data_IF_730339006304
#
_entry.id   IF_730339006304
#
_cell.length_a   1.000
_cell.length_b   1.000
_cell.length_c   1.000
_cell.angle_alpha   90.00
_cell.angle_beta   90.00
_cell.angle_gamma   90.00
#
_symmetry.space_group_name_H-M   'P 1'
#
loop_
_entity.id
_entity.type
_entity.pdbx_description
1 polymer ?
#
# COMPACT_ATOMS: atom_id res chain seq x y z
N UNK A 1 -11.68 24.72 6.14
CA UNK A 1 -11.23 24.21 7.21
C UNK A 1 -10.00 23.54 7.47
N UNK A 2 -9.26 24.02 7.91
CA UNK A 2 -8.01 23.24 8.43
C UNK A 2 -7.71 21.72 8.53
N UNK A 3 -8.90 21.21 9.44
CA UNK A 3 -8.98 19.89 9.35
C UNK A 3 -9.28 19.14 8.39
N UNK A 4 -9.58 19.61 7.14
CA UNK A 4 -9.97 18.89 5.62
C UNK A 4 -8.88 19.15 5.00
N UNK A 5 -7.62 20.39 5.08
CA UNK A 5 -6.79 20.42 4.35
C UNK A 5 -5.51 19.64 4.67
N UNK A 6 -5.63 19.39 6.45
CA UNK A 6 -4.48 18.39 6.98
C UNK A 6 -4.71 17.21 6.81
N UNK A 7 -6.11 17.00 6.31
CA UNK A 7 -6.18 15.13 6.47
C UNK A 7 -5.78 15.26 4.76
N UNK A 8 -6.27 15.94 3.87
CA UNK A 8 -5.99 15.86 1.97
C UNK A 8 -4.53 15.48 2.23
N UNK A 9 -3.55 16.51 3.18
CA UNK A 9 -1.92 16.56 2.66
C UNK A 9 -1.46 15.04 3.95
N UNK A 10 -2.10 14.76 4.72
CA UNK A 10 -1.94 13.42 5.21
C UNK A 10 -2.32 12.34 4.08
N UNK A 11 -3.40 12.54 3.24
CA UNK A 11 -3.85 11.36 2.48
C UNK A 11 -2.58 11.23 1.13
N UNK A 12 -2.54 12.42 0.74
CA UNK A 12 -1.22 12.21 -0.33
C UNK A 12 0.03 11.92 0.14
N UNK A 13 0.30 12.24 1.33
CA UNK A 13 2.02 11.73 2.18
C UNK A 13 1.78 10.33 1.65
N UNK A 14 0.54 9.85 2.97
CA UNK A 14 0.38 8.29 2.83
C UNK A 14 0.15 7.77 1.07
N UNK A 15 0.11 8.00 0.29
CA UNK A 15 -0.08 7.69 -1.04
C UNK A 15 1.22 7.81 -1.55
N UNK A 16 1.63 9.08 -1.56
CA UNK A 16 3.23 8.88 -2.21
C UNK A 16 4.46 8.25 -1.48
N UNK A 17 4.37 8.07 -0.33
CA UNK A 17 5.28 7.34 0.66
C UNK A 17 5.08 5.85 0.16
N UNK A 18 3.71 4.97 -0.25
CA UNK A 18 3.42 3.86 -0.57
C UNK A 18 4.11 3.84 -1.62
N UNK A 19 3.67 4.10 -2.55
CA UNK A 19 4.42 4.64 -4.38
C UNK A 19 5.81 3.75 -4.09
N UNK A 20 6.39 5.28 -3.22
CA UNK A 20 8.08 5.36 -3.12
C UNK A 20 8.37 4.23 -2.89
N UNK A 21 7.93 3.72 -1.37
CA UNK A 21 8.39 2.36 -1.26
C UNK A 21 8.34 1.07 -1.99
N UNK A 22 7.42 1.01 -2.58
CA UNK A 22 6.88 -0.38 -3.82
C UNK A 22 7.72 0.56 -4.60
N UNK A 23 8.04 1.49 -5.45
CA UNK A 23 8.88 1.77 -6.21
C UNK A 23 10.49 1.77 -5.71
N UNK A 24 10.58 1.41 -4.93
CA UNK A 24 12.48 1.33 -4.46
C UNK A 24 12.38 -0.04 -4.37
N UNK A 25 11.13 -0.98 -3.66
CA UNK A 25 11.11 -2.67 -3.42
C UNK A 25 11.13 -3.23 -4.75
N UNK A 26 10.15 -2.80 -5.62
CA UNK A 26 10.28 -4.10 -6.64
C UNK A 26 10.33 -3.00 -8.00
N UNK A 27 11.53 -2.12 -7.93
CA UNK A 27 11.48 -1.70 -9.06
C UNK A 27 10.71 -0.79 -9.76
N UNK A 28 9.73 -0.93 -9.36
CA UNK A 28 8.07 -0.35 -10.12
C UNK A 28 7.06 -0.18 -9.13
N UNK A 29 6.37 1.23 -9.02
CA UNK A 29 5.19 1.38 -8.52
C UNK A 29 3.87 1.38 -8.74
N UNK A 30 2.54 1.48 -8.36
CA UNK A 30 1.30 1.47 -9.13
C UNK A 30 1.06 2.60 -9.29
N UNK A 31 0.92 2.93 -10.57
CA UNK A 31 -0.05 3.95 -11.11
C UNK A 31 -0.62 4.87 -10.81
N UNK A 32 -1.88 4.43 -9.50
CA UNK A 32 -2.13 5.10 -9.08
C UNK A 32 -2.55 4.82 -7.29
N UNK A 33 -2.31 5.48 -6.70
CA UNK A 33 -2.64 5.23 -4.96
C UNK A 33 -3.92 5.93 -4.46
N UNK A 34 -4.78 5.88 -3.81
CA UNK A 34 -5.64 6.49 -3.36
C UNK A 34 -5.90 5.95 -1.96
N UNK A 35 -5.53 7.18 -0.91
CA UNK A 35 -5.78 6.88 0.82
C UNK A 35 -7.24 7.38 1.33
N UNK A 36 -7.57 6.56 1.76
CA UNK A 36 -9.47 7.20 3.00
C UNK A 36 -8.71 6.69 4.29
N UNK A 37 -8.96 7.83 5.08
CA UNK A 37 -8.87 7.67 6.48
C UNK A 37 -10.43 7.80 7.00
N UNK A 38 -10.95 6.52 8.13
CA UNK A 38 -12.04 6.95 8.34
C UNK A 38 -11.56 6.23 9.88
N UNK A 39 -11.93 7.55 10.99
CA UNK A 39 -12.07 7.11 12.35
C UNK A 39 -10.56 6.35 12.43
N UNK A 40 -10.13 4.92 13.04
CA UNK A 40 -8.26 4.45 13.29
C UNK A 40 -8.44 3.61 12.38
N UNK A 41 -8.43 3.77 11.07
CA UNK A 41 -8.63 2.73 9.66
C UNK A 41 -8.32 3.75 8.46
N UNK A 42 -7.09 2.86 8.09
CA UNK A 42 -6.32 3.55 7.11
C UNK A 42 -6.51 2.83 5.65
N UNK A 43 -6.88 3.01 4.82
CA UNK A 43 -6.88 2.15 3.37
C UNK A 43 -6.57 2.56 2.53
N UNK A 44 -5.31 1.86 1.72
CA UNK A 44 -4.86 2.42 0.61
C UNK A 44 -5.52 1.61 -0.65
N UNK A 45 -5.79 1.97 -1.60
CA UNK A 45 -6.18 1.12 -3.06
C UNK A 45 -5.14 1.61 -3.73
N UNK A 46 -4.21 0.51 -4.28
CA UNK A 46 -3.40 0.59 -5.73
C UNK A 46 -3.84 -0.03 -6.92
N UNK A 47 -3.57 0.86 -7.87
CA UNK A 47 -3.77 0.50 -9.43
C UNK A 47 -2.86 -0.09 -10.32
N UNK A 48 -2.92 -1.52 -10.84
CA UNK A 48 -1.77 -1.46 -11.91
C UNK A 48 -0.38 -1.37 -11.43
N UNK A 49 -0.11 -2.23 -10.45
CA UNK A 49 0.76 -2.31 -9.53
C UNK A 49 1.89 -3.32 -9.76
N UNK A 50 1.39 -4.60 -10.78
CA UNK A 50 2.63 -5.45 -11.12
C UNK A 50 3.97 -5.01 -11.96
N UNK A 51 4.88 -5.59 -11.61
CA UNK A 51 6.22 -5.16 -12.56
C UNK A 51 5.70 -6.18 -13.55
N UNK A 52 6.57 -5.98 -14.24
CA UNK A 52 6.42 -6.80 -16.10
C UNK A 52 6.47 -7.99 -15.84
N UNK A 53 7.81 -8.50 -15.27
CA UNK A 53 7.61 -9.87 -14.44
C UNK A 53 6.49 -10.77 -13.81
N UNK A 54 6.34 -9.74 -13.43
CA UNK A 54 4.95 -10.59 -12.34
C UNK A 54 3.86 -10.67 -13.62
N UNK A 55 3.86 -10.03 -13.98
CA UNK A 55 2.38 -9.77 -15.08
C UNK A 55 2.84 -11.01 -16.09
N UNK A 56 3.94 -11.35 -16.58
CA UNK A 56 4.55 -12.39 -17.29
C UNK A 56 4.42 -13.95 -16.50
N UNK A 57 4.36 -13.68 -15.07
CA UNK A 57 3.90 -14.97 -14.46
C UNK A 57 2.67 -15.12 -14.49
N UNK A 58 1.67 -14.21 -14.32
CA UNK A 58 -0.43 -14.22 -13.92
C UNK A 58 -0.27 -15.05 -15.47
N UNK A 59 0.29 -14.13 -16.33
CA UNK A 59 -0.36 -14.64 -17.71
C UNK A 59 -0.06 -15.68 -18.10
N UNK A 60 0.94 -16.67 -17.26
CA UNK A 60 1.29 -18.04 -17.42
C UNK A 60 0.77 -18.97 -16.20
N UNK A 61 -0.31 -18.61 -15.67
CA UNK A 61 -0.94 -19.13 -14.91
C UNK A 61 -0.40 -19.33 -13.38
N UNK A 62 0.51 -18.39 -13.03
CA UNK A 62 1.10 -18.25 -11.63
C UNK A 62 1.23 -17.24 -10.62
N UNK A 63 -0.13 -17.03 -11.33
CA UNK A 63 -0.58 -15.67 -9.91
C UNK A 63 -0.27 -16.01 -8.50
N UNK A 64 -0.22 -17.35 -7.99
CA UNK A 64 -0.12 -18.10 -6.42
C UNK A 64 1.25 -17.58 -6.40
N UNK A 65 2.10 -17.82 -7.25
CA UNK A 65 3.48 -17.52 -7.01
C UNK A 65 3.58 -15.95 -6.72
N UNK A 66 3.30 -15.02 -7.43
CA UNK A 66 3.17 -13.48 -7.09
C UNK A 66 2.91 -13.37 -5.57
N UNK A 67 1.66 -13.91 -5.45
CA UNK A 67 0.82 -13.63 -4.47
C UNK A 67 1.49 -13.93 -2.95
N UNK A 68 2.70 -15.35 -2.92
CA UNK A 68 3.33 -15.75 -1.99
C UNK A 68 4.28 -14.43 -2.32
N UNK A 69 5.16 -14.20 -3.22
CA UNK A 69 6.33 -13.09 -3.27
C UNK A 69 5.98 -12.06 -2.59
N UNK A 70 4.63 -11.34 -2.65
CA UNK A 70 3.96 -9.91 -2.47
C UNK A 70 3.80 -10.35 -0.66
N UNK A 71 3.16 -11.05 -0.67
CA UNK A 71 3.15 -11.37 1.08
C UNK A 71 4.84 -11.60 2.08
N UNK A 72 5.48 -12.16 1.26
CA UNK A 72 6.73 -12.49 2.06
C UNK A 72 7.94 -10.90 2.42
N UNK A 73 7.45 -10.14 0.97
CA UNK A 73 8.07 -8.98 0.48
C UNK A 73 7.36 -7.48 1.48
N UNK A 74 5.68 -7.90 2.25
CA UNK A 74 5.35 -7.13 2.51
C UNK A 74 5.61 -7.41 4.10
N UNK A 75 5.68 -8.85 4.54
CA UNK A 75 6.17 -8.73 5.91
C UNK A 75 7.55 -7.82 6.23
N UNK A 76 8.09 -8.27 5.12
CA UNK A 76 9.80 -7.54 5.49
C UNK A 76 9.53 -6.27 5.22
N UNK A 77 9.03 -5.71 4.75
CA UNK A 77 8.48 -3.91 4.37
C UNK A 77 7.94 -3.57 5.42
N UNK A 78 6.88 -4.52 6.25
CA UNK A 78 5.83 -3.71 7.01
C UNK A 78 5.88 -2.56 7.97
N UNK A 79 7.23 -2.61 8.68
CA UNK A 79 7.80 -1.37 9.90
C UNK A 79 7.99 -0.17 8.64
N UNK A 80 8.03 -0.25 7.21
CA UNK A 80 8.45 0.81 6.54
C UNK A 80 7.12 1.57 6.13
N UNK A 81 5.88 0.49 5.99
CA UNK A 81 5.10 0.90 5.52
C UNK A 81 4.06 1.54 6.83
N UNK A 82 4.56 0.98 7.76
CA UNK A 82 3.82 1.45 8.80
C UNK A 82 4.68 2.95 9.60
N UNK A 83 5.68 3.03 9.27
CA UNK A 83 6.19 4.68 9.62
C UNK A 83 5.70 5.65 8.33
N UNK A 84 5.13 5.35 7.54
CA UNK A 84 4.82 5.71 6.10
C UNK A 84 3.22 7.00 7.12
N UNK A 85 2.54 5.64 7.31
CA UNK A 85 0.98 6.17 8.16
C UNK A 85 1.44 7.18 9.51
N UNK A 86 2.16 6.65 9.70
CA UNK A 86 2.27 6.93 11.62
C UNK A 86 3.13 8.64 11.33
N UNK A 87 3.79 8.73 10.13
CA UNK A 87 4.41 10.02 10.43
C UNK A 87 3.77 11.08 9.69
N UNK A 88 2.84 10.86 8.61
CA UNK A 88 1.68 11.13 8.18
C UNK A 88 0.40 12.02 9.12
N UNK A 89 0.14 10.65 10.33
CA UNK A 89 -0.91 11.16 10.76
C UNK A 89 -0.02 11.41 12.06
N UNK A 90 0.76 11.34 12.60
CA UNK A 90 1.13 11.09 13.94
C UNK A 90 0.31 10.55 14.90
N UNK A 91 -0.12 9.21 14.67
CA UNK A 91 -0.75 8.10 15.26
C UNK A 91 0.18 7.12 15.10
N UNK A 92 0.13 5.89 16.28
CA UNK A 92 1.22 4.82 15.72
C UNK A 92 0.00 3.52 15.53
N UNK A 93 0.56 2.53 14.38
CA UNK A 93 -0.69 1.89 13.70
C UNK A 93 -0.06 0.43 14.75
N UNK A 94 -1.25 0.00 14.79
CA UNK A 94 -1.59 -1.08 15.51
C UNK A 94 -1.18 -2.76 15.04
N UNK A 95 -1.88 -2.65 13.61
CA UNK A 95 -1.85 -3.53 12.75
C UNK A 95 -1.37 -2.83 11.27
N UNK A 96 -0.87 -4.19 10.27
CA UNK A 96 -0.76 -3.75 8.77
C UNK A 96 -1.39 -5.09 8.08
N UNK A 97 -2.37 -4.76 6.98
CA UNK A 97 -2.49 -5.96 6.81
C UNK A 97 -2.42 -5.35 4.80
N UNK A 98 -1.54 -6.92 4.01
CA UNK A 98 -1.51 -6.23 2.77
C UNK A 98 -2.55 -6.72 1.85
N UNK A 99 -3.14 -6.96 0.83
CA UNK A 99 -3.62 -8.21 -0.56
C UNK A 99 -3.49 -7.62 -1.47
N UNK A 100 -3.33 -8.03 -2.42
CA UNK A 100 -3.08 -8.35 -3.50
C UNK A 100 -4.41 -9.44 -5.18
N UNK A 101 -4.43 -8.85 -5.74
CA UNK A 101 -5.22 -9.66 -6.56
C UNK A 101 -5.07 -8.98 -8.12
N UNK A 102 -5.59 -9.86 -9.27
CA UNK A 102 -4.80 -9.95 -10.15
C UNK A 102 -5.77 -9.61 -11.46
N UNK A 103 -7.02 -9.71 -11.62
CA UNK A 103 -8.18 -9.51 -12.34
C UNK A 103 -9.01 -8.40 -12.02
N UNK A 104 -8.98 -7.19 -12.06
CA UNK A 104 -8.02 -6.48 -12.53
C UNK A 104 -6.73 -6.52 -11.71
N UNK A 105 -5.40 -6.39 -11.65
CA UNK A 105 -4.29 -6.43 -10.84
C UNK A 105 -4.20 -5.08 -9.93
N UNK A 106 -4.40 -5.07 -8.20
CA UNK A 106 -4.94 -4.34 -7.55
C UNK A 106 -4.27 -4.66 -6.45
N UNK A 107 -3.86 -3.74 -5.26
CA UNK A 107 -3.74 -3.90 -4.12
C UNK A 107 -4.13 -3.55 -3.14
N UNK A 108 -4.27 -3.57 -1.78
CA UNK A 108 -5.25 -2.97 -0.65
C UNK A 108 -4.12 -2.98 0.75
N UNK A 109 -4.10 -1.83 1.00
CA UNK A 109 -2.92 -1.24 2.51
C UNK A 109 -4.02 -1.23 3.17
N UNK A 110 -4.23 -2.07 4.56
CA UNK A 110 -4.94 -2.01 5.48
C UNK A 110 -4.16 -1.59 7.06
N UNK A 111 -4.58 -0.52 7.21
CA UNK A 111 -3.83 0.01 9.05
C UNK A 111 -4.77 0.01 9.65
N UNK A 112 -4.75 -0.10 11.00
CA UNK A 112 -5.55 -0.06 12.18
C UNK A 112 -4.51 0.98 13.30
N UNK A 113 -5.09 1.94 13.24
CA UNK A 113 -4.60 2.96 14.34
C UNK A 113 -4.99 2.97 16.03
N UNK A 114 -4.06 3.10 16.63
CA UNK A 114 -4.52 3.55 18.14
C UNK A 114 -5.37 4.60 18.05
N UNK A 115 -5.88 4.29 19.29
CA UNK A 115 -7.62 5.69 19.48
C UNK A 115 -6.27 6.19 20.67
#
# INVERSE_FOLDING_TARGET
MEGNASEHSAKLEISNGIVQLMSNHYGRGPNKAKTYVMDNVVFVVLEDLLTRAETTMVENGRSALVREMRITFQADMADEFKAVVEEALGRKVLTYQSQVVFDPPMGFEVFVLAE
#
